data_IF_041712540395
#
_entry.id   IF_041712540395
#
_cell.length_a   1.000
_cell.length_b   1.000
_cell.length_c   1.000
_cell.angle_alpha   90.00
_cell.angle_beta   90.00
_cell.angle_gamma   90.00
#
_symmetry.space_group_name_H-M   'P 1'
#
loop_
_entity.id
_entity.type
_entity.pdbx_description
1 polymer ?
#
# COMPACT_ATOMS: atom_id res chain seq x y z
N UNK A 1 14.40 34.34 -13.06
CA UNK A 1 13.40 34.23 -13.68
C UNK A 1 12.26 35.49 -13.81
N UNK A 2 11.84 36.13 -12.61
CA UNK A 2 10.91 37.21 -13.00
C UNK A 2 11.41 38.33 -14.17
N UNK A 3 13.15 38.43 -14.34
CA UNK A 3 13.95 39.51 -14.93
C UNK A 3 12.96 38.85 -16.63
N UNK A 4 13.32 37.68 -16.92
CA UNK A 4 13.47 37.00 -18.40
C UNK A 4 11.79 37.11 -18.78
N UNK A 5 10.98 37.40 -17.83
CA UNK A 5 9.22 37.86 -18.56
C UNK A 5 9.30 39.60 -18.24
N UNK A 6 10.47 40.34 -17.52
CA UNK A 6 10.41 41.72 -17.98
C UNK A 6 10.76 42.21 -19.21
N UNK A 7 12.15 41.30 -19.73
CA UNK A 7 12.53 41.31 -20.82
C UNK A 7 11.91 40.81 -21.94
N UNK A 8 10.86 40.25 -21.87
CA UNK A 8 9.69 39.68 -22.76
C UNK A 8 10.38 38.22 -23.77
N UNK A 9 11.12 37.94 -23.00
CA UNK A 9 12.42 36.20 -23.17
C UNK A 9 11.01 35.33 -22.84
N UNK A 10 10.32 35.28 -22.07
CA UNK A 10 9.16 34.00 -21.41
C UNK A 10 8.01 34.96 -21.29
N UNK A 11 6.84 33.82 -21.00
CA UNK A 11 5.36 34.81 -21.10
C UNK A 11 4.81 34.01 -19.78
N UNK A 12 4.01 35.06 -19.13
CA UNK A 12 3.87 34.75 -17.91
C UNK A 12 3.29 33.12 -17.92
N UNK A 13 2.51 32.32 -18.71
CA UNK A 13 2.09 31.14 -18.63
C UNK A 13 3.52 29.84 -18.90
N UNK A 14 4.27 30.37 -19.43
CA UNK A 14 5.75 29.64 -19.35
C UNK A 14 6.47 29.74 -17.63
N UNK A 15 5.77 30.75 -17.19
CA UNK A 15 6.32 30.80 -15.41
C UNK A 15 6.16 29.97 -15.07
N UNK A 16 4.70 30.15 -15.03
CA UNK A 16 3.53 29.33 -14.05
C UNK A 16 3.68 27.86 -14.31
N UNK A 17 4.16 27.20 -15.60
CA UNK A 17 4.25 25.73 -15.85
C UNK A 17 5.44 25.59 -15.20
N UNK A 18 7.17 26.47 -15.56
CA UNK A 18 8.01 25.88 -14.70
C UNK A 18 7.86 25.91 -13.18
N UNK A 19 7.32 26.99 -12.56
CA UNK A 19 6.75 26.78 -10.98
C UNK A 19 6.27 25.35 -10.64
N UNK A 20 5.41 25.33 -11.02
CA UNK A 20 4.57 24.01 -10.87
C UNK A 20 5.31 22.77 -11.10
N UNK A 21 6.11 22.94 -12.03
CA UNK A 21 7.14 21.74 -12.66
C UNK A 21 7.86 21.61 -10.99
N UNK A 22 8.63 22.55 -11.28
CA UNK A 22 9.91 22.86 -10.32
C UNK A 22 9.37 22.50 -8.52
N UNK A 23 7.99 22.98 -8.55
CA UNK A 23 7.13 22.86 -6.77
C UNK A 23 6.89 21.11 -7.24
N UNK A 24 6.36 20.36 -7.28
CA UNK A 24 6.11 19.25 -7.84
C UNK A 24 7.28 18.20 -7.58
N UNK A 25 8.67 18.93 -8.04
CA UNK A 25 10.06 18.05 -7.93
C UNK A 25 10.75 18.41 -6.41
N UNK A 26 10.39 19.37 -6.08
CA UNK A 26 10.52 19.48 -4.32
C UNK A 26 9.73 19.15 -3.64
N UNK A 27 8.12 19.15 -3.64
CA UNK A 27 7.77 18.08 -3.06
C UNK A 27 7.75 16.58 -2.93
N UNK A 28 8.16 16.17 -4.57
CA UNK A 28 8.63 14.78 -3.85
C UNK A 28 9.54 14.57 -3.80
N UNK A 29 10.81 15.14 -3.66
CA UNK A 29 12.37 14.96 -3.13
C UNK A 29 12.10 15.25 -1.31
N UNK A 30 11.28 16.47 -0.76
CA UNK A 30 11.06 16.62 0.92
C UNK A 30 10.38 14.88 0.92
N UNK A 31 9.39 14.24 0.32
CA UNK A 31 8.56 13.13 0.04
C UNK A 31 9.52 12.16 0.69
N UNK A 32 10.42 11.98 -0.09
CA UNK A 32 11.67 10.69 -0.74
C UNK A 32 12.49 11.23 1.07
N UNK A 33 13.21 12.27 1.51
CA UNK A 33 13.33 12.24 2.51
C UNK A 33 12.64 11.97 3.90
N UNK A 34 11.66 11.96 3.76
CA UNK A 34 11.04 11.45 4.58
C UNK A 34 10.79 10.06 4.81
N UNK A 35 10.78 9.59 3.63
CA UNK A 35 11.21 8.13 3.70
C UNK A 35 12.82 7.64 4.06
N UNK A 36 13.04 7.74 5.31
CA UNK A 36 14.53 7.62 5.80
C UNK A 36 14.88 6.68 6.67
N UNK A 37 14.18 5.38 6.69
CA UNK A 37 14.08 4.06 7.48
C UNK A 37 14.87 3.12 6.50
N UNK A 38 15.62 2.28 7.55
CA UNK A 38 16.39 1.37 6.35
C UNK A 38 15.66 0.27 5.31
N UNK A 39 14.41 -0.15 5.66
CA UNK A 39 13.54 -0.21 4.80
C UNK A 39 12.69 -0.26 3.85
N UNK A 40 12.61 1.21 3.79
CA UNK A 40 11.98 2.24 3.22
C UNK A 40 12.03 2.28 1.44
N UNK A 41 13.71 1.98 1.26
CA UNK A 41 13.66 1.89 -0.21
C UNK A 41 13.29 0.47 -0.73
N UNK A 42 12.86 -0.50 0.08
CA UNK A 42 12.52 -2.19 -0.38
C UNK A 42 11.00 -1.88 -1.04
N UNK A 43 10.94 -2.68 -1.88
CA UNK A 43 9.68 -3.52 -2.39
C UNK A 43 8.62 -3.57 -1.16
N UNK A 44 7.32 -4.03 -1.44
CA UNK A 44 6.56 -4.50 -0.23
C UNK A 44 5.45 -5.58 -0.71
N UNK A 45 5.34 -6.16 0.35
CA UNK A 45 4.56 -7.25 0.23
C UNK A 45 3.15 -6.75 1.21
N UNK A 46 1.73 -6.64 0.55
CA UNK A 46 1.05 -6.59 0.87
C UNK A 46 0.15 -7.32 1.32
N UNK A 47 -0.52 -7.95 2.71
CA UNK A 47 -1.93 -8.89 2.52
C UNK A 47 -2.96 -8.20 3.36
N UNK A 48 -4.44 -8.20 2.36
CA UNK A 48 -5.23 -7.90 2.41
C UNK A 48 -6.26 -8.93 3.30
N UNK A 49 -6.50 -9.22 4.18
CA UNK A 49 -7.85 -9.98 4.45
C UNK A 49 -8.99 -9.48 5.39
N UNK A 50 -10.32 -9.89 4.72
CA UNK A 50 -11.34 -9.19 5.06
C UNK A 50 -11.46 -9.79 6.81
N UNK A 51 -12.47 -8.96 7.36
CA UNK A 51 -12.84 -8.89 8.59
C UNK A 51 -13.99 -9.42 8.53
N UNK A 52 -14.18 -9.94 9.84
CA UNK A 52 -15.57 -10.37 10.34
C UNK A 52 -17.31 -9.18 9.38
N UNK A 53 -17.69 -9.91 8.84
CA UNK A 53 -18.73 -9.43 8.33
C UNK A 53 -19.46 -9.90 7.23
N UNK A 54 -18.91 -11.19 6.56
CA UNK A 54 -19.97 -11.67 5.27
C UNK A 54 -19.48 -11.47 4.56
N UNK A 55 -20.20 -11.07 3.29
CA UNK A 55 -20.31 -10.80 1.80
C UNK A 55 -19.66 -9.16 1.85
N UNK A 56 -20.29 -8.51 2.91
CA UNK A 56 -20.13 -7.03 2.90
C UNK A 56 -18.18 -6.33 3.16
N UNK A 57 -17.36 -7.87 3.77
CA UNK A 57 -16.17 -7.75 4.51
C UNK A 57 -15.16 -8.68 3.36
N UNK A 58 -16.26 -8.96 2.50
CA UNK A 58 -15.23 -9.69 1.38
C UNK A 58 -15.08 -8.58 0.27
N UNK A 59 -16.47 -7.87 -0.04
CA UNK A 59 -16.52 -6.80 -1.38
C UNK A 59 -15.67 -5.89 -0.80
N UNK A 60 -15.21 -5.46 0.48
CA UNK A 60 -14.06 -4.73 0.99
C UNK A 60 -12.71 -4.62 0.68
N UNK A 61 -12.52 -6.31 0.82
CA UNK A 61 -11.06 -6.64 0.72
C UNK A 61 -11.11 -6.16 -1.04
N UNK A 62 -11.35 -6.79 -1.45
CA UNK A 62 -11.74 -6.52 -2.84
C UNK A 62 -11.47 -4.76 -3.42
N UNK A 63 -12.15 -4.18 -2.89
CA UNK A 63 -12.07 -3.00 -3.18
C UNK A 63 -10.89 -2.29 -2.50
N UNK A 64 -10.43 -2.39 -1.37
CA UNK A 64 -9.03 -2.14 -1.12
C UNK A 64 -7.65 -3.10 -1.86
N UNK A 65 -8.15 -4.35 -2.45
CA UNK A 65 -7.16 -4.58 -3.67
C UNK A 65 -7.33 -3.75 -4.59
N UNK A 66 -8.10 -3.19 -5.14
CA UNK A 66 -8.28 -2.52 -6.53
C UNK A 66 -8.10 -1.09 -6.52
N UNK A 67 -8.04 -0.63 -5.21
CA UNK A 67 -7.39 0.76 -4.71
C UNK A 67 -5.95 0.86 -5.07
N UNK A 68 -5.26 -0.63 -4.64
CA UNK A 68 -3.61 -0.48 -4.30
C UNK A 68 -3.15 -0.89 -5.41
N UNK A 69 -4.07 -2.05 -6.34
CA UNK A 69 -3.45 -2.16 -7.71
C UNK A 69 -3.15 -1.02 -8.58
N UNK A 70 -4.17 0.01 -8.38
CA UNK A 70 -4.23 1.16 -9.57
C UNK A 70 -3.16 2.47 -8.69
N UNK A 71 -2.82 2.14 -8.08
CA UNK A 71 -2.21 3.02 -7.22
C UNK A 71 -0.69 3.11 -7.53
N UNK A 72 -0.11 1.25 -7.59
CA UNK A 72 0.72 0.91 -7.93
C UNK A 72 0.80 0.92 -9.21
N UNK A 73 0.41 0.56 -10.04
CA UNK A 73 0.20 0.91 -11.59
C UNK A 73 0.64 2.43 -11.84
N UNK A 74 -0.04 3.29 -11.50
CA UNK A 74 0.11 4.73 -11.55
C UNK A 74 1.18 5.55 -10.99
N UNK A 75 2.08 4.89 -9.87
CA UNK A 75 3.16 5.00 -9.44
C UNK A 75 3.86 4.40 -10.24
N UNK A 76 4.07 3.31 -11.06
CA UNK A 76 5.07 2.87 -11.92
C UNK A 76 5.78 1.48 -11.93
N UNK A 77 4.82 1.03 -10.35
CA UNK A 77 5.37 -0.40 -9.74
C UNK A 77 5.16 -1.28 -10.35
N UNK A 78 5.43 -2.11 -11.15
CA UNK A 78 5.18 -3.48 -10.88
C UNK A 78 4.19 -4.54 -9.98
N UNK A 79 2.97 -4.71 -10.31
CA UNK A 79 2.30 -4.73 -9.25
C UNK A 79 2.00 -6.72 -9.56
N UNK A 80 2.41 -7.55 -8.59
CA UNK A 80 1.94 -8.96 -9.12
C UNK A 80 1.00 -9.55 -7.80
N UNK A 81 -0.04 -10.15 -7.99
CA UNK A 81 -1.20 -11.39 -7.06
C UNK A 81 -0.27 -12.22 -6.93
N UNK A 82 0.76 -12.53 -5.49
CA UNK A 82 1.46 -13.59 -5.23
C UNK A 82 0.48 -15.22 -4.78
N UNK A 83 -0.52 -14.73 -4.03
CA UNK A 83 -1.89 -15.61 -3.96
C UNK A 83 -3.20 -15.06 -3.42
N UNK A 84 -4.32 -15.40 -3.80
CA UNK A 84 -5.66 -15.02 -3.89
C UNK A 84 -6.87 -16.26 -3.68
N UNK A 85 -7.45 -15.91 -2.06
CA UNK A 85 -8.09 -16.83 -2.01
C UNK A 85 -9.68 -15.74 -2.42
N UNK A 86 -10.34 -16.16 -3.12
CA UNK A 86 -11.46 -15.80 -3.27
C UNK A 86 -13.06 -16.09 -2.30
N UNK A 87 -13.44 -15.20 -2.19
CA UNK A 87 -14.77 -15.12 -1.48
C UNK A 87 -15.90 -16.03 -2.00
N UNK A 88 -16.56 -17.16 -1.28
CA UNK A 88 -17.69 -17.81 -1.43
C UNK A 88 -18.37 -17.49 -2.99
N UNK A 89 -18.93 -16.47 -2.40
CA UNK A 89 -19.91 -15.97 -3.75
C UNK A 89 -19.38 -14.48 -3.88
N UNK A 90 -18.34 -13.74 -3.48
CA UNK A 90 -18.13 -12.55 -4.18
C UNK A 90 -16.85 -12.09 -3.13
N UNK A 91 -16.27 -11.00 -3.58
CA UNK A 91 -14.90 -10.26 -3.04
C UNK A 91 -14.18 -11.48 -2.98
N UNK A 92 -13.19 -11.02 -1.92
CA UNK A 92 -11.99 -11.73 -1.81
C UNK A 92 -11.39 -11.65 -0.07
N UNK A 93 -11.70 -13.34 0.23
CA UNK A 93 -11.57 -13.44 1.76
C UNK A 93 -9.84 -13.34 2.16
N UNK A 94 -8.76 -13.69 1.58
CA UNK A 94 -7.38 -13.13 1.75
C UNK A 94 -6.75 -12.34 0.18
N UNK A 95 -5.75 -11.55 0.26
CA UNK A 95 -4.99 -12.07 -1.00
C UNK A 95 -3.68 -11.12 -0.62
N UNK A 96 -2.50 -11.33 -1.25
CA UNK A 96 -1.40 -11.09 -1.42
C UNK A 96 -0.77 -10.98 -2.15
N UNK A 97 -0.03 -9.65 -2.14
CA UNK A 97 -0.02 -8.40 -3.55
C UNK A 97 1.50 -8.23 -3.21
N UNK A 98 2.60 -8.13 -4.47
CA UNK A 98 4.03 -7.63 -4.48
C UNK A 98 4.20 -6.40 -5.19
N UNK A 99 4.73 -5.40 -4.23
CA UNK A 99 4.64 -4.13 -5.21
C UNK A 99 6.63 -4.15 -5.27
N UNK A 100 6.70 -4.13 -6.80
CA UNK A 100 8.06 -4.18 -7.10
C UNK A 100 8.37 -2.88 -7.72
N UNK A 101 9.78 -2.44 -6.87
CA UNK A 101 9.88 -1.21 -7.18
C UNK A 101 10.36 -0.57 -5.97
N UNK A 102 11.63 0.96 -6.27
CA UNK A 102 12.00 1.37 -4.97
C UNK A 102 11.06 2.32 -4.39
N UNK A 103 10.96 1.74 -2.81
CA UNK A 103 10.52 2.99 -1.70
C UNK A 103 9.10 2.42 -1.75
N UNK A 104 8.84 1.20 -2.35
CA UNK A 104 7.28 0.33 -2.42
C UNK A 104 7.03 0.64 -0.98
N UNK A 105 7.57 -0.31 0.12
CA UNK A 105 7.87 0.00 1.56
C UNK A 105 7.45 1.34 2.53
N UNK A 106 8.23 2.25 2.18
CA UNK A 106 7.96 3.46 2.16
C UNK A 106 7.06 4.23 2.10
N UNK A 107 6.52 4.04 1.11
CA UNK A 107 5.05 4.87 0.67
C UNK A 107 4.14 4.00 1.52
N UNK A 108 3.86 2.50 1.56
CA UNK A 108 2.83 1.66 2.26
C UNK A 108 2.84 1.26 2.95
N UNK A 109 3.82 1.43 4.13
CA UNK A 109 3.86 1.14 6.11
C UNK A 109 3.09 2.16 6.27
N UNK A 110 2.42 2.95 6.09
CA UNK A 110 1.81 4.17 6.52
C UNK A 110 0.18 3.28 6.85
N UNK A 111 -0.03 2.26 5.77
CA UNK A 111 -1.56 1.44 5.90
C UNK A 111 -1.79 0.22 6.55
N UNK A 112 -0.82 -0.32 7.27
CA UNK A 112 -0.67 -0.76 8.59
C UNK A 112 -1.73 -0.89 9.20
N UNK A 113 -2.93 -2.22 9.39
CA UNK A 113 -3.66 -1.90 10.48
C UNK A 113 -5.54 -2.29 9.20
N UNK A 114 -6.61 -1.87 10.53
CA UNK A 114 -8.08 -2.09 9.91
C UNK A 114 -8.91 -0.96 9.24
N UNK A 115 -8.82 -1.48 8.18
CA UNK A 115 -9.72 -0.34 7.28
C UNK A 115 -11.03 -0.69 7.41
N UNK A 116 -11.90 0.61 7.87
CA UNK A 116 -13.14 0.75 8.10
C UNK A 116 -14.03 1.32 7.15
N UNK A 117 -15.07 0.29 6.20
CA UNK A 117 -16.04 1.08 5.27
C UNK A 117 -17.68 1.46 5.99
N UNK A 118 -18.09 2.16 5.74
CA UNK A 118 -19.58 2.59 6.00
C UNK A 118 -19.91 3.16 4.78
N UNK A 119 -21.20 2.06 4.16
CA UNK A 119 -21.85 2.49 3.27
C UNK A 119 -23.27 2.06 2.84
N UNK A 120 -24.18 2.39 2.64
CA UNK A 120 -25.32 1.42 1.95
C UNK A 120 -25.19 0.43 1.34
N UNK A 121 -24.96 -1.09 1.97
CA UNK A 121 -25.38 -1.78 1.57
C UNK A 121 -25.73 -2.40 0.24
N UNK A 122 -24.93 -3.02 -0.82
CA UNK A 122 -25.70 -3.27 -2.27
C UNK A 122 -26.13 -4.65 -1.70
N UNK A 123 -25.87 -5.29 -0.80
CA UNK A 123 -25.82 -6.79 -0.48
C UNK A 123 -27.40 -6.59 0.38
N UNK A 124 -27.83 -6.21 1.07
CA UNK A 124 -29.19 -5.78 2.14
C UNK A 124 -29.95 -5.44 1.01
N UNK A 125 -31.35 -6.31 1.29
CA UNK A 125 -32.86 -6.26 0.36
C UNK A 125 -33.13 -4.46 0.98
N UNK A 126 -32.64 -3.83 1.73
CA UNK A 126 -33.20 -2.76 2.80
C UNK A 126 -32.28 -1.97 2.46
N UNK A 127 -31.05 -1.75 1.45
CA UNK A 127 -30.55 -1.09 1.67
C UNK A 127 -29.89 -0.15 3.02
N UNK A 128 -29.74 -1.32 3.87
CA UNK A 128 -29.45 -0.75 5.15
C UNK A 128 -27.92 0.04 4.98
N UNK A 129 -27.54 1.16 6.04
CA UNK A 129 -26.04 1.23 6.19
C UNK A 129 -25.46 -0.01 7.16
N UNK A 130 -24.03 -0.11 6.61
CA UNK A 130 -23.48 -1.27 7.24
C UNK A 130 -22.46 -0.81 7.68
N UNK A 131 -21.49 -1.53 8.22
CA UNK A 131 -20.21 -1.04 8.80
C UNK A 131 -19.12 -2.21 8.60
N UNK A 132 -18.31 -1.89 8.07
CA UNK A 132 -17.25 -3.10 7.65
C UNK A 132 -16.31 -3.35 7.72
N UNK A 133 -14.94 -3.98 8.27
CA UNK A 133 -13.59 -3.95 8.34
C UNK A 133 -12.83 -4.90 7.19
N UNK A 134 -11.73 -4.71 6.70
CA UNK A 134 -10.70 -5.37 6.49
C UNK A 134 -8.83 -4.93 6.66
N UNK A 135 -8.73 -5.86 7.20
CA UNK A 135 -6.87 -5.65 8.16
C UNK A 135 -6.23 -5.67 6.31
N UNK A 136 -5.12 -4.95 6.40
CA UNK A 136 -3.89 -4.92 5.50
C UNK A 136 -2.77 -4.33 6.41
N UNK A 137 -1.82 -5.50 6.06
CA UNK A 137 -0.61 -6.14 6.85
C UNK A 137 0.73 -5.33 5.21
N UNK A 138 1.11 -4.92 5.67
CA UNK A 138 2.35 -4.36 4.78
C UNK A 138 3.79 -4.87 5.56
N UNK A 139 4.88 -5.89 4.87
CA UNK A 139 6.10 -5.71 4.83
C UNK A 139 7.09 -5.80 4.11
N UNK A 140 8.04 -5.23 4.36
CA UNK A 140 9.53 -5.00 3.21
C UNK A 140 9.28 -6.31 2.61
N UNK A 141 9.59 -6.53 1.33
CA UNK A 141 10.27 -7.63 0.59
C UNK A 141 11.44 -7.08 0.64
N UNK A 142 12.05 -8.66 1.57
CA UNK A 142 13.18 -8.52 2.18
C UNK A 142 13.92 -9.42 0.35
N UNK A 143 15.27 -9.13 0.33
CA UNK A 143 15.78 -9.84 -1.01
C UNK A 143 16.61 -11.12 -0.04
N UNK A 144 16.79 -12.48 -1.00
CA UNK A 144 17.46 -13.82 0.18
C UNK A 144 18.58 -13.12 0.16
N UNK A 145 19.28 -11.88 0.48
CA UNK A 145 20.86 -11.51 0.93
C UNK A 145 20.83 -11.23 2.26
N UNK A 146 19.78 -11.58 2.95
CA UNK A 146 19.96 -11.28 4.59
C UNK A 146 20.48 -12.71 4.97
N UNK A 147 20.83 -12.94 4.90
CA UNK A 147 21.57 -14.42 5.93
C UNK A 147 21.53 -14.36 7.10
N UNK A 148 20.13 -14.61 7.33
CA UNK A 148 20.20 -15.02 9.29
C UNK A 148 20.83 -16.38 9.70
N UNK A 149 22.17 -15.70 10.43
CA UNK A 149 22.63 -16.74 11.17
C UNK A 149 22.25 -16.91 12.52
N UNK A 150 21.12 -18.15 12.48
CA UNK A 150 21.02 -18.63 13.90
C UNK A 150 22.20 -19.09 14.52
N UNK A 151 22.15 -19.12 15.83
CA UNK A 151 23.19 -19.44 16.69
C UNK A 151 22.55 -20.47 17.15
N UNK A 152 22.40 -22.37 17.29
CA UNK A 152 22.16 -23.39 18.05
C UNK A 152 22.28 -22.65 19.25
N UNK A 153 23.29 -21.96 20.32
CA UNK A 153 23.09 -21.91 21.57
C UNK A 153 21.88 -20.59 21.95
N UNK A 154 21.30 -19.93 21.15
CA UNK A 154 20.32 -18.98 21.47
C UNK A 154 18.93 -19.61 20.87
N UNK A 155 18.83 -21.27 20.98
CA UNK A 155 17.38 -21.65 20.76
C UNK A 155 17.27 -22.37 22.00
N UNK A 156 16.48 -21.93 23.02
CA UNK A 156 16.02 -22.61 23.88
C UNK A 156 14.78 -23.60 23.42
N UNK A 157 14.75 -25.17 23.83
CA UNK A 157 13.74 -26.02 23.43
C UNK A 157 12.69 -26.23 24.86
N UNK A 158 11.46 -25.42 25.06
CA UNK A 158 10.36 -26.20 25.93
C UNK A 158 9.72 -26.85 25.40
N UNK A 159 9.32 -28.15 25.64
CA UNK A 159 8.46 -29.25 25.75
C UNK A 159 7.63 -29.48 26.57
N UNK A 160 6.01 -29.20 26.00
CA UNK A 160 5.32 -29.38 26.93
C UNK A 160 3.90 -29.82 26.23
N UNK A 161 3.37 -31.41 27.37
CA UNK A 161 2.47 -32.48 27.08
C UNK A 161 0.95 -31.11 26.72
N UNK A 162 0.54 -31.43 25.54
CA UNK A 162 -0.89 -31.53 25.61
C UNK A 162 -1.97 -32.20 26.76
N UNK A 163 -2.66 -31.39 27.66
CA UNK A 163 -3.53 -32.45 28.49
C UNK A 163 -4.96 -32.56 27.64
#
# INVERSE_FOLDING_TARGET
MPDFVKEGLASADELDEQYRKTLGMIEALEMRNMLGGEEDHLGAIMEINSGAGGTESLDWAAMLLRMYMRWGEANGYQVRIADLQEGDEVGVKSVTVEFVGEFAYGYLKSENGVHRLVRLSPFNANNKRQTTFASVFVSPAVDDTIEIVVNPADIEWDTYRSG
#
